data_IF_530625967568
#
_entry.id   IF_530625967568
#
_cell.length_a   1.000
_cell.length_b   1.000
_cell.length_c   1.000
_cell.angle_alpha   90.00
_cell.angle_beta   90.00
_cell.angle_gamma   90.00
#
_symmetry.space_group_name_H-M   'P 1'
#
loop_
_entity.id
_entity.type
_entity.pdbx_description
1 polymer ?
#
# COMPACT_ATOMS: atom_id res chain seq x y z
N UNK A 1 -3.06 -43.93 -20.97
CA UNK A 1 -2.08 -42.92 -21.12
C UNK A 1 -2.03 -42.33 -22.35
N UNK A 2 -1.65 -40.78 -22.45
CA UNK A 2 -0.73 -39.87 -23.31
C UNK A 2 -2.57 -38.89 -24.02
N UNK A 3 -2.35 -37.83 -24.45
CA UNK A 3 -1.57 -36.47 -24.74
C UNK A 3 -2.87 -36.42 -25.91
N UNK A 4 -2.86 -35.03 -26.44
CA UNK A 4 -2.84 -33.74 -25.96
C UNK A 4 -3.38 -32.39 -26.37
N UNK A 5 -3.43 -31.49 -25.50
CA UNK A 5 -3.43 -29.77 -26.01
C UNK A 5 -3.67 -30.02 -27.47
N UNK A 6 -4.57 -28.47 -27.00
CA UNK A 6 -4.81 -27.51 -27.91
C UNK A 6 -6.17 -26.19 -27.44
N UNK A 7 -5.33 -25.84 -27.04
CA UNK A 7 -6.08 -23.88 -26.66
C UNK A 7 -5.15 -22.95 -28.02
N UNK A 8 -5.99 -22.32 -29.29
CA UNK A 8 -5.31 -21.05 -29.68
C UNK A 8 -5.73 -19.92 -29.13
N UNK A 9 -4.57 -19.12 -29.57
CA UNK A 9 -4.37 -17.89 -29.22
C UNK A 9 -5.34 -16.83 -29.33
N UNK A 10 -5.77 -15.66 -28.72
CA UNK A 10 -6.33 -14.90 -29.11
C UNK A 10 -6.28 -13.48 -28.28
N UNK A 11 -5.36 -12.86 -28.47
CA UNK A 11 -4.96 -11.09 -27.72
C UNK A 11 -6.47 -10.53 -27.68
N UNK A 12 -6.67 -9.80 -26.68
CA UNK A 12 -7.74 -8.74 -26.68
C UNK A 12 -7.14 -7.52 -24.69
N UNK A 13 -6.47 -6.89 -25.64
CA UNK A 13 -5.58 -5.19 -24.93
C UNK A 13 -5.17 -5.29 -23.78
N UNK A 14 -3.96 -5.12 -23.34
CA UNK A 14 -3.94 -4.71 -22.18
C UNK A 14 -4.27 -3.41 -21.42
N UNK A 15 -5.97 -3.22 -21.02
CA UNK A 15 -6.19 -2.74 -19.95
C UNK A 15 -4.78 -1.76 -19.19
N UNK A 16 -4.99 -0.99 -19.67
CA UNK A 16 -3.47 -0.05 -18.77
C UNK A 16 -3.90 0.40 -17.16
N UNK A 17 -3.29 -0.87 -16.58
CA UNK A 17 -3.40 -1.29 -15.18
C UNK A 17 -1.85 -0.02 -14.98
N UNK A 18 -1.76 0.65 -14.56
CA UNK A 18 -0.46 1.83 -14.15
C UNK A 18 0.32 0.69 -12.86
N UNK A 19 1.07 0.05 -13.63
CA UNK A 19 2.35 -0.31 -13.34
C UNK A 19 2.20 -0.59 -11.53
N UNK A 20 1.75 -1.83 -11.14
CA UNK A 20 1.95 -3.03 -10.37
C UNK A 20 3.29 -3.49 -11.08
N UNK A 21 4.35 -2.75 -10.93
CA UNK A 21 5.73 -3.56 -10.59
C UNK A 21 5.64 -4.11 -9.23
N UNK A 22 5.56 -4.88 -8.78
CA UNK A 22 6.92 -5.87 -7.96
C UNK A 22 8.08 -5.90 -8.46
N UNK A 23 8.48 -4.30 -8.04
CA UNK A 23 9.71 -4.06 -7.67
C UNK A 23 9.62 -4.40 -6.02
N UNK A 24 10.21 -5.21 -5.57
CA UNK A 24 10.78 -5.23 -4.04
C UNK A 24 10.76 -3.61 -3.36
N UNK A 25 10.14 -3.31 -2.78
CA UNK A 25 9.79 -1.53 -2.47
C UNK A 25 10.84 -1.44 -2.32
N UNK A 26 11.68 -0.93 -2.55
CA UNK A 26 13.22 -0.09 -1.90
C UNK A 26 12.66 0.47 -0.44
N UNK A 27 13.82 0.08 0.68
CA UNK A 27 14.31 0.45 1.62
C UNK A 27 14.00 1.78 1.54
N UNK A 28 12.94 2.35 1.05
CA UNK A 28 12.52 4.05 0.52
C UNK A 28 12.92 4.57 1.89
N UNK A 29 13.75 6.01 2.05
CA UNK A 29 13.97 6.98 2.42
C UNK A 29 11.85 7.43 3.09
N UNK A 30 11.85 7.33 4.40
CA UNK A 30 10.68 7.57 4.82
C UNK A 30 10.03 8.63 4.41
N UNK A 31 8.40 8.13 3.79
CA UNK A 31 8.33 9.46 3.13
C UNK A 31 7.05 10.45 4.30
N UNK A 32 7.26 11.69 4.24
CA UNK A 32 6.22 12.24 5.14
C UNK A 32 4.55 11.99 4.77
N UNK A 33 4.24 11.58 6.43
CA UNK A 33 2.63 11.31 6.23
C UNK A 33 2.09 12.56 6.27
N UNK A 34 0.94 12.26 5.19
CA UNK A 34 -0.10 13.02 4.18
C UNK A 34 -1.73 12.22 4.65
N UNK A 35 -2.28 12.86 5.23
CA UNK A 35 -3.97 11.94 5.53
C UNK A 35 -4.82 12.09 3.80
N UNK A 36 -4.36 12.88 3.00
CA UNK A 36 -5.06 12.65 1.32
C UNK A 36 -4.07 11.51 1.13
N UNK A 37 -2.93 11.52 0.76
CA UNK A 37 -2.06 10.17 0.06
C UNK A 37 -2.90 8.63 0.53
N UNK A 38 -2.04 7.48 0.42
CA UNK A 38 -2.76 6.21 0.34
C UNK A 38 -1.19 5.49 0.55
N UNK A 39 -1.36 4.20 1.82
CA UNK A 39 -0.26 3.65 2.33
C UNK A 39 -0.46 2.28 1.95
N UNK A 40 0.74 1.61 1.87
CA UNK A 40 0.65 -0.09 1.82
C UNK A 40 1.19 -0.18 2.94
N UNK A 41 1.07 -2.23 3.81
CA UNK A 41 1.60 -2.35 4.22
C UNK A 41 2.83 -2.93 3.86
N UNK A 42 4.23 -2.31 4.94
CA UNK A 42 5.50 -2.61 4.74
C UNK A 42 6.07 -1.19 4.26
N UNK A 43 5.20 0.10 3.80
CA UNK A 43 5.94 1.37 4.10
C UNK A 43 6.72 2.06 5.08
N UNK A 44 7.58 2.76 5.01
CA UNK A 44 8.10 3.50 5.90
C UNK A 44 7.46 5.01 6.19
N UNK A 45 6.87 5.54 7.36
CA UNK A 45 5.89 6.94 6.83
C UNK A 45 6.51 7.75 8.56
N UNK A 46 7.31 8.81 7.91
CA UNK A 46 7.75 9.99 8.67
C UNK A 46 6.37 10.80 9.19
N UNK A 47 6.27 10.99 10.94
CA UNK A 47 4.66 11.80 10.84
C UNK A 47 5.36 12.95 11.77
N UNK A 48 5.47 14.27 10.88
CA UNK A 48 6.17 15.60 11.25
C UNK A 48 5.55 16.27 13.31
N UNK A 49 4.05 15.47 13.21
CA UNK A 49 3.83 16.28 14.82
C UNK A 49 4.73 15.01 15.89
N UNK A 50 4.71 14.13 15.57
CA UNK A 50 5.51 13.02 16.45
C UNK A 50 7.13 13.10 16.09
N UNK A 51 7.70 13.65 15.24
CA UNK A 51 8.89 13.66 15.01
C UNK A 51 9.56 12.21 14.93
N UNK A 52 8.69 11.04 14.05
CA UNK A 52 8.82 9.70 14.22
C UNK A 52 8.69 9.16 12.85
N UNK A 53 9.40 8.15 12.79
CA UNK A 53 9.05 7.23 11.27
C UNK A 53 8.81 5.61 11.77
N UNK A 54 7.94 5.62 11.40
CA UNK A 54 7.40 4.45 11.56
C UNK A 54 7.03 3.53 10.19
N UNK A 55 6.64 1.94 10.23
CA UNK A 55 6.35 0.65 9.58
C UNK A 55 4.93 0.53 9.18
N UNK A 56 4.34 0.78 7.96
CA UNK A 56 2.76 0.52 7.96
C UNK A 56 2.75 -0.84 8.44
N UNK A 57 2.05 -1.71 9.32
CA UNK A 57 1.62 -3.02 9.46
C UNK A 57 0.56 -3.50 9.44
N UNK A 58 -0.67 -2.61 8.73
CA UNK A 58 -1.67 -3.29 8.51
C UNK A 58 -2.16 -1.60 8.09
N UNK A 59 -3.19 -2.24 6.70
CA UNK A 59 -4.27 -1.72 5.79
C UNK A 59 -5.78 -1.52 6.29
N UNK A 60 -6.54 -0.91 6.22
CA UNK A 60 -8.22 -1.85 6.55
C UNK A 60 -8.82 -0.93 5.71
N UNK A 61 -10.14 -0.57 6.06
CA UNK A 61 -11.28 0.19 5.75
C UNK A 61 -11.88 0.24 6.67
N UNK A 62 -13.16 0.90 7.03
CA UNK A 62 -13.85 1.27 7.86
C UNK A 62 -15.60 0.75 7.77
N UNK A 63 -16.22 0.14 7.81
CA UNK A 63 -17.48 0.64 7.21
C UNK A 63 -18.43 1.55 6.73
N UNK A 64 -17.67 2.89 6.96
CA UNK A 64 -18.03 4.12 6.57
C UNK A 64 -17.22 4.21 5.46
N UNK A 65 -16.28 3.06 4.98
CA UNK A 65 -15.22 3.59 4.10
C UNK A 65 -14.40 4.31 4.18
N UNK A 66 -14.12 4.63 5.21
CA UNK A 66 -12.63 5.54 5.83
C UNK A 66 -11.83 4.72 5.53
N UNK A 67 -11.10 4.80 4.77
CA UNK A 67 -9.37 4.39 4.93
C UNK A 67 -8.79 4.68 6.37
N UNK A 68 -8.35 3.63 6.57
CA UNK A 68 -7.06 3.95 7.86
C UNK A 68 -5.92 2.72 7.82
N UNK A 69 -5.07 3.01 8.77
CA UNK A 69 -3.49 2.08 8.82
C UNK A 69 -3.18 2.21 9.87
N UNK A 70 -2.74 1.30 10.17
CA UNK A 70 -1.97 1.05 11.37
C UNK A 70 -0.13 0.86 11.45
N UNK A 71 0.25 1.63 11.88
CA UNK A 71 1.48 2.21 11.63
C UNK A 71 2.34 1.92 12.86
N UNK A 72 3.72 1.00 13.01
CA UNK A 72 5.11 0.48 14.16
C UNK A 72 5.66 2.17 13.94
N UNK A 73 5.88 3.30 14.89
CA UNK A 73 6.63 4.40 15.20
C UNK A 73 7.56 3.80 16.22
N UNK A 74 9.27 4.06 15.62
CA UNK A 74 9.96 3.31 16.87
C UNK A 74 10.15 4.51 17.93
N UNK A 75 9.58 5.40 17.86
CA UNK A 75 9.39 6.16 19.41
C UNK A 75 8.10 5.91 20.16
N UNK A 76 6.87 6.43 19.54
CA UNK A 76 5.39 6.68 19.91
C UNK A 76 5.28 4.49 19.97
N UNK A 77 5.73 3.94 19.32
CA UNK A 77 4.81 2.82 19.08
C UNK A 77 4.24 2.23 17.95
N UNK A 78 3.25 1.58 18.80
CA UNK A 78 2.08 0.96 17.10
C UNK A 78 0.75 2.55 17.33
N UNK A 79 0.29 3.02 16.02
CA UNK A 79 -0.77 4.15 16.00
C UNK A 79 -1.52 3.40 14.95
N UNK A 80 -2.67 4.34 15.07
CA UNK A 80 -3.73 4.12 13.89
C UNK A 80 -3.64 5.37 13.44
N UNK A 81 -3.70 5.20 11.97
CA UNK A 81 -3.78 6.86 11.14
C UNK A 81 -4.66 6.57 10.22
N UNK A 82 -5.73 7.67 9.63
CA UNK A 82 -6.60 7.96 8.60
C UNK A 82 -6.13 8.30 7.27
N UNK A 83 -6.21 7.40 6.04
CA UNK A 83 -5.77 7.94 4.99
C UNK A 83 -6.83 8.32 3.70
N UNK A 84 -6.60 8.89 2.63
CA UNK A 84 -7.38 8.54 1.80
C UNK A 84 -8.33 9.55 1.93
N UNK A 85 -8.87 10.34 2.58
CA UNK A 85 -10.06 11.52 2.77
C UNK A 85 -9.73 12.38 1.53
N UNK A 86 -10.48 12.34 0.48
CA UNK A 86 -10.86 13.16 -0.58
C UNK A 86 -11.85 13.87 0.49
N UNK A 87 -11.14 15.22 0.30
CA UNK A 87 -12.02 16.06 0.76
C UNK A 87 -13.19 16.71 -0.08
#
# INVERSE_FOLDING_TARGET
MAKAKTIKKADTKPVEVPVRKKDKAVQGAPRDYDSAELYEEGELVYHKIWDDKGEVVEVGITEDGIRKMKVHFEKVGLKNLRMGQAS
#
